data_IF_190445215227
#
_entry.id   IF_190445215227
#
_cell.length_a   1.000
_cell.length_b   1.000
_cell.length_c   1.000
_cell.angle_alpha   90.00
_cell.angle_beta   90.00
_cell.angle_gamma   90.00
#
_symmetry.space_group_name_H-M   'P 1'
#
loop_
_entity.id
_entity.type
_entity.pdbx_description
1 polymer ?
#
# COMPACT_ATOMS: atom_id res chain seq x y z
N UNK A 1 7.13 -8.59 -6.76
CA UNK A 1 8.20 -9.01 -5.81
C UNK A 1 7.59 -8.99 -4.07
N UNK A 2 7.63 -10.38 -3.29
CA UNK A 2 7.42 -10.47 -2.20
C UNK A 2 8.72 -11.12 -1.35
N UNK A 3 9.19 -10.42 -0.22
CA UNK A 3 10.18 -10.49 0.74
C UNK A 3 9.25 -10.70 1.97
N UNK A 4 9.71 -12.00 2.12
CA UNK A 4 9.33 -12.61 3.61
C UNK A 4 10.17 -11.85 4.73
N UNK A 5 9.91 -12.01 5.99
CA UNK A 5 11.27 -11.21 7.15
C UNK A 5 11.81 -10.36 6.45
N UNK A 6 11.65 -9.23 6.05
CA UNK A 6 12.55 -8.15 5.68
C UNK A 6 12.50 -7.13 6.36
N UNK A 7 12.04 -7.19 7.72
CA UNK A 7 11.94 -6.42 8.71
C UNK A 7 12.47 -7.19 10.18
N UNK A 8 13.51 -6.94 10.77
CA UNK A 8 13.62 -7.69 12.19
C UNK A 8 12.93 -7.05 13.32
N UNK A 9 12.35 -8.16 13.79
CA UNK A 9 11.93 -8.16 15.33
C UNK A 9 11.88 -6.80 15.94
N UNK A 10 12.89 -6.09 16.19
CA UNK A 10 13.43 -5.06 16.53
C UNK A 10 12.77 -3.86 15.69
N UNK A 11 13.17 -3.96 14.43
CA UNK A 11 12.87 -3.16 13.45
C UNK A 11 11.32 -2.80 13.76
N UNK A 12 10.47 -4.00 13.51
CA UNK A 12 8.69 -4.08 13.51
C UNK A 12 8.67 -3.36 14.60
N UNK A 13 9.31 -3.77 15.98
CA UNK A 13 8.75 -2.95 17.25
C UNK A 13 9.11 -1.07 16.98
N UNK A 14 9.82 -1.53 17.07
CA UNK A 14 10.25 0.63 16.26
C UNK A 14 8.87 0.88 15.39
N UNK A 15 8.36 0.48 14.59
CA UNK A 15 7.30 1.28 13.91
C UNK A 15 5.92 1.17 14.65
N UNK A 16 5.70 0.07 14.88
CA UNK A 16 4.67 0.02 16.05
C UNK A 16 4.68 0.75 17.01
N UNK A 17 6.07 1.11 17.68
CA UNK A 17 5.79 2.20 18.94
C UNK A 17 5.60 3.34 17.74
N UNK A 18 5.93 4.09 17.14
CA UNK A 18 5.42 5.32 16.17
C UNK A 18 4.21 5.66 15.82
N UNK A 19 3.83 4.05 15.09
CA UNK A 19 2.15 3.83 14.92
C UNK A 19 0.98 4.16 16.12
N UNK A 20 1.34 4.04 16.97
CA UNK A 20 0.82 3.82 18.50
C UNK A 20 0.70 5.56 18.92
N UNK A 21 1.81 6.69 18.13
CA UNK A 21 1.85 7.88 19.10
C UNK A 21 1.48 8.72 17.13
N UNK A 22 1.16 7.86 16.37
CA UNK A 22 0.39 8.95 14.79
C UNK A 22 -0.53 9.21 15.33
N UNK A 23 -0.89 10.70 14.42
CA UNK A 23 -1.56 11.22 14.11
C UNK A 23 -3.20 10.71 13.21
N UNK A 24 -3.76 9.79 13.82
CA UNK A 24 -5.04 9.27 12.84
C UNK A 24 -5.50 9.91 12.55
N UNK A 25 -6.03 10.02 10.79
CA UNK A 25 -6.94 10.26 10.24
C UNK A 25 -8.05 8.81 9.54
N UNK A 26 -8.84 9.00 9.98
CA UNK A 26 -9.66 7.99 9.68
C UNK A 26 -10.96 8.54 8.45
N UNK A 27 -11.14 7.52 7.81
CA UNK A 27 -11.46 7.45 6.10
C UNK A 27 -13.07 8.55 6.07
N UNK A 28 -13.69 8.80 7.20
CA UNK A 28 -14.79 9.58 7.52
C UNK A 28 -14.10 11.43 7.85
N UNK A 29 -12.79 11.14 8.05
CA UNK A 29 -12.15 12.44 7.94
C UNK A 29 -11.65 12.74 6.91
N UNK A 30 -11.40 12.15 5.53
CA UNK A 30 -10.81 12.42 4.71
C UNK A 30 -12.13 12.28 3.28
N UNK A 31 -13.02 13.19 2.94
CA UNK A 31 -13.92 13.22 2.76
C UNK A 31 -13.81 12.76 0.90
N UNK A 32 -12.78 13.38 0.46
CA UNK A 32 -12.66 13.48 -1.23
C UNK A 32 -12.38 11.73 -1.59
N UNK A 33 -11.45 11.01 -0.42
CA UNK A 33 -10.85 9.46 -0.26
C UNK A 33 -12.16 9.16 -0.26
N UNK A 34 -12.95 8.91 0.42
CA UNK A 34 -14.03 8.27 0.75
C UNK A 34 -14.91 8.27 -0.25
N UNK A 35 -15.18 9.34 -0.64
CA UNK A 35 -15.80 9.03 -2.48
C UNK A 35 -15.37 8.67 -3.29
N UNK A 36 -14.32 8.40 -2.89
CA UNK A 36 -13.64 7.37 -4.14
C UNK A 36 -13.39 6.19 -4.01
N UNK A 37 -13.74 5.91 -2.42
CA UNK A 37 -13.98 4.93 -1.67
C UNK A 37 -15.15 4.21 -1.16
N UNK A 38 -16.18 4.42 -1.31
CA UNK A 38 -17.53 4.16 -0.86
C UNK A 38 -17.92 2.48 -0.34
N UNK A 39 -18.10 2.16 1.02
CA UNK A 39 -18.13 1.15 1.52
C UNK A 39 -16.69 0.40 1.73
N UNK A 40 -15.58 0.91 1.79
CA UNK A 40 -14.48 0.48 2.52
C UNK A 40 -14.47 0.38 3.99
N UNK A 41 -15.23 0.66 4.51
CA UNK A 41 -15.22 0.89 6.35
C UNK A 41 -14.83 1.78 6.38
N UNK A 42 -14.20 2.16 7.61
CA UNK A 42 -13.42 3.46 8.14
C UNK A 42 -12.23 3.42 8.42
N UNK A 43 -10.85 2.58 7.66
CA UNK A 43 -9.96 2.24 7.68
C UNK A 43 -8.97 3.60 8.13
N UNK A 44 -8.14 3.39 8.59
CA UNK A 44 -7.30 4.79 8.99
C UNK A 44 -5.80 5.13 8.42
N UNK A 45 -5.20 6.48 8.20
CA UNK A 45 -4.27 7.05 7.44
C UNK A 45 -3.18 7.73 8.49
N UNK A 46 -1.83 7.96 8.65
CA UNK A 46 -1.12 8.69 8.93
C UNK A 46 -0.05 9.08 8.24
N UNK A 47 0.46 10.17 8.55
CA UNK A 47 1.89 10.83 7.99
C UNK A 47 2.95 9.65 8.92
N UNK A 48 4.14 9.41 7.63
CA UNK A 48 5.57 8.48 8.31
C UNK A 48 6.19 10.48 8.97
N UNK A 49 6.83 10.08 9.74
CA UNK A 49 7.60 11.31 10.16
C UNK A 49 9.37 10.69 9.80
N UNK A 50 10.17 11.64 9.96
CA UNK A 50 11.93 11.54 8.95
C UNK A 50 12.62 10.49 9.59
N UNK A 51 12.28 9.79 11.05
CA UNK A 51 13.01 8.80 11.42
C UNK A 51 12.37 7.85 10.74
N UNK A 52 11.31 7.24 10.33
CA UNK A 52 10.70 6.17 9.97
C UNK A 52 10.73 6.32 8.25
N UNK A 53 10.56 7.59 7.55
CA UNK A 53 11.03 7.36 6.54
C UNK A 53 12.70 7.32 5.92
N UNK A 54 13.98 7.58 6.83
CA UNK A 54 14.96 6.97 6.85
C UNK A 54 15.51 6.01 7.05
N UNK A 55 14.41 5.10 7.63
CA UNK A 55 14.62 3.36 8.11
C UNK A 55 14.18 2.79 7.00
N UNK A 56 13.30 3.64 6.70
CA UNK A 56 12.21 2.44 5.13
C UNK A 56 13.53 2.86 3.85
N UNK A 57 14.04 4.05 3.74
CA UNK A 57 14.89 3.94 2.52
C UNK A 57 16.41 3.66 2.84
N UNK A 58 17.05 3.52 4.13
CA UNK A 58 17.57 2.29 4.14
C UNK A 58 17.39 0.74 3.79
N UNK A 59 16.50 0.60 3.97
CA UNK A 59 16.19 -0.70 3.77
C UNK A 59 15.82 -1.18 2.19
N UNK A 60 15.08 -0.62 1.33
CA UNK A 60 15.30 0.14 -0.07
C UNK A 60 16.35 0.07 -1.01
N UNK A 61 17.36 -0.05 -0.26
CA UNK A 61 18.57 0.33 -0.67
C UNK A 61 19.29 -0.63 -0.51
N UNK A 62 18.46 -1.64 -0.38
CA UNK A 62 19.34 -3.09 -0.25
C UNK A 62 19.34 -3.93 -1.79
N UNK A 63 20.63 -4.07 -2.77
CA UNK A 63 20.93 -4.43 -3.87
C UNK A 63 19.64 -4.77 -4.64
N UNK A 64 18.97 -6.00 -4.13
CA UNK A 64 17.89 -6.75 -5.40
C UNK A 64 16.55 -5.88 -5.28
N UNK A 65 16.57 -5.34 -3.99
CA UNK A 65 15.63 -3.95 -3.96
C UNK A 65 15.76 -2.55 -5.13
N UNK A 66 16.86 -1.89 -4.97
CA UNK A 66 17.50 -1.11 -5.65
C UNK A 66 17.03 -1.96 -7.18
N UNK A 67 17.69 -2.89 -7.58
CA UNK A 67 17.68 -3.42 -9.17
C UNK A 67 16.73 -3.35 -9.38
N UNK A 68 15.33 -4.03 -8.82
CA UNK A 68 14.18 -3.92 -9.24
C UNK A 68 13.97 -2.60 -9.05
N UNK A 69 13.68 -1.35 -8.66
CA UNK A 69 13.47 -0.33 -8.29
C UNK A 69 13.90 0.39 -9.87
N UNK A 70 15.66 0.70 -10.10
CA UNK A 70 16.17 1.04 -11.45
C UNK A 70 15.64 0.32 -12.64
N UNK A 71 15.05 -0.98 -12.66
CA UNK A 71 14.43 -1.52 -13.82
C UNK A 71 13.80 -0.48 -14.25
N UNK A 72 13.17 0.17 -13.54
CA UNK A 72 12.01 1.20 -14.22
C UNK A 72 12.56 2.71 -14.86
N UNK A 73 12.36 2.87 -15.71
CA UNK A 73 13.17 4.07 -16.13
C UNK A 73 12.35 5.49 -15.79
N UNK A 74 13.38 6.19 -15.40
CA UNK A 74 13.17 7.68 -14.66
C UNK A 74 12.60 7.89 -13.28
N UNK A 75 12.36 6.77 -12.37
CA UNK A 75 12.03 6.70 -11.04
C UNK A 75 12.68 7.61 -10.52
N UNK A 76 11.87 8.56 -10.00
CA UNK A 76 12.40 9.61 -8.91
C UNK A 76 12.61 8.96 -6.96
N UNK A 77 14.25 9.28 -6.93
CA UNK A 77 14.24 8.16 -5.75
C UNK A 77 13.77 9.13 -4.55
N UNK A 78 13.21 10.70 -4.56
CA UNK A 78 13.12 11.55 -3.76
C UNK A 78 11.58 11.57 -3.52
N UNK A 79 10.97 11.37 -3.91
CA UNK A 79 9.45 11.25 -3.67
C UNK A 79 9.08 10.18 -3.60
N UNK A 80 8.96 9.82 -2.33
CA UNK A 80 8.23 8.92 -1.85
C UNK A 80 7.11 9.33 -1.31
N UNK A 81 5.66 8.85 -1.29
CA UNK A 81 4.52 9.08 -1.00
C UNK A 81 3.47 7.79 0.18
N UNK A 82 4.99 7.90 1.01
CA UNK A 82 4.88 6.43 2.12
C UNK A 82 3.59 7.17 3.03
N UNK A 83 3.05 6.18 3.61
CA UNK A 83 1.92 6.34 4.89
C UNK A 83 1.61 5.64 5.64
N UNK A 84 1.40 5.57 6.82
CA UNK A 84 1.12 4.23 7.88
C UNK A 84 -0.64 4.44 7.61
N UNK A 85 -1.01 3.06 7.57
CA UNK A 85 -2.35 2.39 7.44
C UNK A 85 -2.56 1.63 8.44
N UNK A 86 -3.70 1.44 8.69
CA UNK A 86 -4.62 0.91 9.54
C UNK A 86 -6.08 0.24 9.29
N UNK A 87 -6.20 -1.09 9.20
CA UNK A 87 -7.44 -1.69 8.90
C UNK A 87 -7.53 -2.34 10.43
N UNK A 88 -9.15 -2.16 10.11
CA UNK A 88 -10.03 -3.04 11.81
C UNK A 88 -10.64 -3.85 10.76
N UNK A 89 -11.44 -5.31 11.68
CA UNK A 89 -12.54 -5.83 11.18
C UNK A 89 -13.80 -4.74 10.70
N UNK A 90 -13.95 -5.29 9.33
CA UNK A 90 -15.14 -4.50 8.59
C UNK A 90 -14.52 -3.33 7.03
N UNK A 91 -13.20 -3.13 7.51
CA UNK A 91 -12.20 -2.38 6.68
C UNK A 91 -11.66 -3.37 5.78
N UNK A 92 -11.45 -2.36 4.29
CA UNK A 92 -10.92 -2.92 3.23
C UNK A 92 -10.32 -1.90 2.29
N UNK A 93 -9.42 -2.05 0.99
CA UNK A 93 -9.97 -1.01 0.26
C UNK A 93 -10.46 -1.71 -1.35
N UNK A 94 -11.17 -1.02 -2.09
CA UNK A 94 -11.98 -1.62 -2.58
C UNK A 94 -11.08 -1.70 -3.95
N UNK A 95 -10.94 -2.52 -4.99
CA UNK A 95 -10.80 -2.69 -6.07
C UNK A 95 -10.50 -1.55 -7.20
N UNK A 96 -9.39 -1.35 -7.01
CA UNK A 96 -8.51 -0.13 -7.95
C UNK A 96 -7.51 -0.34 -8.44
N UNK A 97 -6.51 0.77 -9.47
CA UNK A 97 -5.60 0.37 -10.36
C UNK A 97 -4.25 1.27 -9.79
N UNK A 98 -4.56 2.29 -8.76
CA UNK A 98 -3.68 3.36 -8.71
C UNK A 98 -3.18 4.52 -9.78
N UNK A 99 -3.78 4.25 -10.53
CA UNK A 99 -3.64 5.25 -11.74
C UNK A 99 -4.40 6.47 -10.94
N UNK A 100 -3.07 7.53 -11.23
CA UNK A 100 -3.02 9.09 -10.26
C UNK A 100 -4.21 9.73 -11.30
N UNK A 101 -5.16 9.78 -11.33
CA UNK A 101 -6.17 10.66 -11.66
C UNK A 101 -6.08 12.18 -11.43
N UNK A 102 -4.93 12.53 -10.83
CA UNK A 102 -4.51 13.84 -9.95
C UNK A 102 -4.37 14.91 -11.59
N UNK A 103 -5.59 15.50 -10.89
CA UNK A 103 -5.59 17.21 -11.43
C UNK A 103 -4.49 17.96 -11.47
N UNK A 104 -4.18 17.96 -13.06
CA UNK A 104 -2.58 18.91 -13.29
C UNK A 104 -2.81 19.98 -11.77
N UNK A 105 -2.07 20.17 -10.95
CA UNK A 105 -1.83 21.45 -10.51
C UNK A 105 -1.03 22.33 -10.98
N UNK A 106 -1.24 23.39 -11.62
CA UNK A 106 -0.56 24.35 -12.59
C UNK A 106 0.98 24.38 -12.41
N UNK A 107 1.65 24.23 -12.87
CA UNK A 107 3.12 25.12 -12.69
C UNK A 107 4.07 23.13 -11.86
N UNK A 108 3.42 22.35 -11.65
CA UNK A 108 3.95 21.35 -10.82
C UNK A 108 3.76 20.25 -12.24
N UNK A 109 5.10 19.56 -11.95
CA UNK A 109 5.45 18.34 -13.33
C UNK A 109 4.38 16.89 -12.67
N UNK A 110 4.15 16.60 -13.39
CA UNK A 110 2.83 15.72 -12.81
C UNK A 110 3.79 14.43 -12.49
N UNK A 111 3.20 13.73 -11.41
CA UNK A 111 4.43 12.43 -10.83
C UNK A 111 3.07 11.65 -11.41
N UNK A 112 3.95 10.24 -12.04
CA UNK A 112 3.20 9.35 -12.35
C UNK A 112 3.56 7.67 -11.00
N UNK A 113 2.55 7.51 -10.68
CA UNK A 113 2.88 6.06 -9.81
C UNK A 113 3.44 4.90 -10.44
N UNK A 114 4.42 4.07 -10.51
CA UNK A 114 4.98 3.32 -11.32
C UNK A 114 5.22 1.62 -10.57
N UNK A 115 5.35 1.69 -9.18
CA UNK A 115 5.55 0.63 -8.41
C UNK A 115 5.11 1.23 -7.35
N UNK A 116 3.55 0.38 -6.48
CA UNK A 116 3.73 0.61 -5.40
C UNK A 116 4.18 -0.75 -4.13
N UNK A 117 4.27 -0.35 -3.20
CA UNK A 117 4.82 -0.86 -1.75
C UNK A 117 4.27 -0.91 -0.80
N UNK A 118 3.86 -1.92 0.06
CA UNK A 118 3.17 -2.22 1.43
C UNK A 118 4.02 -3.02 2.03
N UNK A 119 4.00 -2.75 3.39
CA UNK A 119 5.02 -3.44 4.34
C UNK A 119 4.19 -3.55 5.51
N UNK A 120 4.44 -5.00 6.07
CA UNK A 120 3.54 -5.06 7.65
C UNK A 120 3.77 -4.80 9.12
N UNK A 121 3.39 -4.46 9.93
CA UNK A 121 3.57 -4.05 11.14
C UNK A 121 3.25 -4.67 12.28
N UNK A 122 2.06 -5.30 12.32
CA UNK A 122 0.89 -6.02 13.56
C UNK A 122 2.02 -6.71 14.05
N UNK A 123 1.64 -7.14 14.92
CA UNK A 123 2.17 -8.33 15.52
C UNK A 123 2.73 -10.10 15.21
N UNK A 124 0.84 -10.42 15.02
CA UNK A 124 0.55 -11.66 14.49
C UNK A 124 -0.37 -10.98 13.29
N UNK A 125 -1.43 -12.33 12.49
CA UNK A 125 -1.56 -12.75 11.55
C UNK A 125 -2.32 -13.46 11.14
N UNK A 126 -3.79 -13.75 11.64
CA UNK A 126 -4.25 -15.15 11.18
C UNK A 126 -5.01 -15.36 9.96
N UNK A 127 -4.97 -16.43 8.98
CA UNK A 127 -5.65 -17.00 7.69
C UNK A 127 -6.73 -16.45 8.09
N UNK A 128 -7.82 -16.38 8.91
CA UNK A 128 -8.92 -16.19 9.45
C UNK A 128 -9.57 -15.00 9.46
N UNK A 129 -8.21 -14.39 9.04
CA UNK A 129 -8.30 -12.80 9.82
C UNK A 129 -8.59 -11.57 8.82
N UNK A 130 -8.49 -12.29 6.97
CA UNK A 130 -8.58 -11.39 5.69
C UNK A 130 -7.28 -10.66 5.68
N UNK A 131 -7.99 -9.02 5.26
CA UNK A 131 -7.04 -8.70 4.84
C UNK A 131 -5.61 -8.82 3.82
N UNK A 132 -6.30 -9.94 2.80
CA UNK A 132 -5.03 -10.16 1.73
C UNK A 132 -4.94 -9.12 0.71
N UNK A 133 -3.31 -8.72 0.19
CA UNK A 133 -3.41 -7.92 -1.12
C UNK A 133 -4.42 -9.06 -2.40
N UNK A 134 -5.01 -8.54 -2.79
CA UNK A 134 -5.24 -9.42 -4.25
C UNK A 134 -4.55 -8.45 -5.63
N UNK A 135 -3.75 -8.81 -6.28
CA UNK A 135 -3.63 -8.58 -7.67
C UNK A 135 -4.20 -9.24 -8.90
N UNK A 136 -4.67 -8.34 -9.98
CA UNK A 136 -5.50 -8.69 -11.05
C UNK A 136 -4.94 -8.63 -12.00
N UNK A 137 -5.13 -9.73 -12.95
CA UNK A 137 -4.80 -9.54 -14.20
C UNK A 137 -6.03 -8.92 -15.48
N UNK A 138 -6.27 -8.45 -16.32
CA UNK A 138 -7.01 -8.06 -17.09
C UNK A 138 -6.98 -8.92 -17.98
N UNK A 139 -8.06 -9.66 -18.49
CA UNK A 139 -8.32 -10.69 -19.32
C UNK A 139 -8.63 -9.71 -20.75
N UNK A 140 -7.75 -9.88 -22.13
CA UNK A 140 -7.82 -9.39 -23.07
C UNK A 140 -8.84 -9.88 -24.21
N UNK A 141 -10.24 -9.33 -23.91
CA UNK A 141 -11.47 -9.93 -24.78
C UNK A 141 -12.66 -8.53 -25.18
N UNK A 142 -12.97 -9.19 -25.68
CA UNK A 142 -13.86 -7.85 -25.82
C UNK A 142 -14.46 -6.41 -25.25
N UNK A 143 -14.34 -5.48 -25.99
CA UNK A 143 -13.97 -3.72 -25.28
C UNK A 143 -15.30 -3.87 -24.16
N UNK A 144 -15.59 -4.62 -23.16
CA UNK A 144 -16.77 -3.79 -22.00
C UNK A 144 -16.52 -2.69 -21.08
N UNK A 145 -17.87 -1.73 -21.00
CA UNK A 145 -17.21 -1.32 -20.05
C UNK A 145 -16.84 -1.50 -18.72
N UNK A 146 -16.66 -2.46 -18.45
CA UNK A 146 -15.84 -2.88 -17.10
C UNK A 146 -14.96 -3.90 -17.35
N UNK A 147 -13.48 -3.80 -16.72
CA UNK A 147 -12.29 -4.66 -16.97
C UNK A 147 -13.19 -6.11 -16.54
N UNK A 148 -12.83 -7.25 -17.56
CA UNK A 148 -12.42 -8.53 -16.88
C UNK A 148 -11.62 -8.68 -16.30
N UNK A 149 -11.59 -8.79 -14.49
CA UNK A 149 -10.40 -9.06 -13.56
C UNK A 149 -10.30 -10.53 -13.37
N UNK A 150 -9.10 -11.03 -13.57
CA UNK A 150 -8.66 -12.29 -13.43
C UNK A 150 -7.99 -12.25 -11.47
N UNK A 151 -8.02 -12.41 -10.42
CA UNK A 151 -7.39 -12.70 -9.58
C UNK A 151 -6.38 -13.61 -9.93
N UNK A 152 -4.66 -13.12 -9.93
CA UNK A 152 -3.52 -14.03 -10.27
C UNK A 152 -2.60 -14.29 -9.01
N UNK A 153 -2.90 -13.27 -7.90
CA UNK A 153 -2.45 -13.36 -6.38
C UNK A 153 -2.92 -13.09 -5.42
N UNK A 154 -2.64 -13.69 -4.38
CA UNK A 154 -3.74 -13.50 -3.31
C UNK A 154 -2.22 -12.97 -2.25
N UNK A 155 -1.70 -12.49 -1.24
CA UNK A 155 -1.04 -12.19 -0.71
C UNK A 155 -1.18 -12.35 0.57
N UNK A 156 -1.03 -13.20 1.71
CA UNK A 156 -1.16 -12.64 2.77
C UNK A 156 -0.07 -11.39 3.95
N UNK A 157 -1.04 -10.93 4.79
CA UNK A 157 -0.53 -9.38 5.20
C UNK A 157 0.41 -9.93 6.25
N UNK A 158 1.84 -10.45 5.86
CA UNK A 158 2.56 -11.42 7.10
C UNK A 158 3.13 -10.32 7.61
N UNK A 159 3.57 -10.40 9.19
CA UNK A 159 3.91 -9.32 10.10
C UNK A 159 5.25 -9.82 9.37
N UNK A 160 5.87 -8.02 8.98
CA UNK A 160 7.52 -8.06 8.36
C UNK A 160 7.81 -8.24 7.04
N UNK A 161 6.99 -8.64 6.51
CA UNK A 161 7.02 -8.68 5.04
C UNK A 161 6.81 -7.20 4.08
N UNK A 162 7.34 -7.39 3.14
CA UNK A 162 7.49 -6.40 1.94
C UNK A 162 6.65 -7.29 0.65
N UNK A 163 5.84 -6.42 0.26
CA UNK A 163 5.36 -6.47 -0.90
C UNK A 163 5.38 -5.46 -2.34
N UNK A 164 6.26 -5.51 -3.75
CA UNK A 164 6.44 -4.27 -4.45
C UNK A 164 5.76 -5.00 -5.48
N UNK A 165 4.69 -4.61 -6.29
CA UNK A 165 3.97 -4.53 -7.38
C UNK A 165 4.27 -3.57 -8.61
N UNK A 166 4.25 -3.39 -9.65
CA UNK A 166 4.04 -2.80 -10.86
C UNK A 166 2.42 -1.90 -10.83
N UNK A 167 2.60 -0.56 -10.95
CA UNK A 167 1.17 -0.15 -11.31
C UNK A 167 1.43 0.80 -12.40
N UNK A 168 0.20 1.57 -13.30
CA UNK A 168 -0.94 0.73 -12.56
C UNK A 168 -1.67 -0.52 -13.30
N UNK A 169 -2.04 -1.04 -11.81
CA UNK A 169 -2.25 -2.88 -12.03
C UNK A 169 -3.79 -2.83 -10.74
N UNK A 170 -4.69 -3.15 -11.29
CA UNK A 170 -5.72 -3.48 -10.14
C UNK A 170 -5.63 -4.36 -9.47
N UNK A 171 -5.93 -3.84 -8.19
CA UNK A 171 -5.24 -4.83 -6.84
C UNK A 171 -6.47 -4.62 -5.44
N UNK A 172 -6.75 -5.46 -5.11
CA UNK A 172 -7.70 -4.65 -3.70
C UNK A 172 -6.86 -5.55 -2.27
N UNK A 173 -7.08 -4.89 -1.14
CA UNK A 173 -7.22 -5.17 -0.02
C UNK A 173 -8.51 -5.82 0.61
N UNK A 174 -8.46 -7.05 0.88
CA UNK A 174 -9.97 -7.98 1.37
C UNK A 174 -10.26 -7.40 2.77
N UNK A 175 -11.34 -7.63 2.95
CA UNK A 175 -11.84 -6.93 4.18
C UNK A 175 -11.64 -7.55 4.87
N UNK A 176 -11.06 -7.12 6.17
CA UNK A 176 -10.52 -7.83 7.67
C UNK A 176 -11.63 -8.32 8.01
N UNK A 177 -11.91 -9.62 8.59
CA UNK A 177 -12.76 -10.42 9.19
C UNK A 177 -13.03 -9.93 10.40
N UNK A 178 -14.38 -10.09 10.54
CA UNK A 178 -15.08 -10.01 12.44
C UNK A 178 -13.87 -10.74 13.10
N UNK A 179 -13.43 -11.95 13.28
CA UNK A 179 -13.21 -12.86 13.69
C UNK A 179 -11.33 -12.37 13.99
N UNK A 180 -10.95 -11.31 13.05
CA UNK A 180 -10.03 -10.80 14.38
C UNK A 180 -10.34 -9.47 15.12
N UNK A 181 -10.91 -9.57 15.40
CA UNK A 181 -11.60 -9.03 16.83
C UNK A 181 -10.91 -7.78 17.26
N UNK A 182 -10.10 -7.25 17.98
CA UNK A 182 -9.29 -5.89 18.19
C UNK A 182 -8.45 -6.04 17.56
N UNK A 183 -7.36 -6.84 16.94
CA UNK A 183 -6.51 -7.15 15.60
C UNK A 183 -6.66 -6.16 15.07
N UNK A 184 -5.32 -5.23 14.37
CA UNK A 184 -5.18 -4.24 13.03
C UNK A 184 -4.34 -4.68 12.17
N UNK A 185 -4.74 -4.39 11.02
CA UNK A 185 -3.69 -4.54 10.20
C UNK A 185 -3.02 -3.49 9.57
N UNK A 186 -1.49 -3.40 10.18
CA UNK A 186 -0.60 -2.01 10.10
C UNK A 186 0.06 -2.50 9.39
N UNK A 187 0.31 -1.16 8.41
CA UNK A 187 0.60 -1.13 7.15
C UNK A 187 1.74 -0.12 6.90
N UNK A 188 2.44 0.06 6.06
CA UNK A 188 3.13 1.05 5.26
C UNK A 188 2.54 0.83 4.15
N UNK A 189 2.47 1.91 3.50
CA UNK A 189 2.24 1.40 1.70
C UNK A 189 2.40 3.35 1.26
N UNK A 190 2.91 3.11 -0.34
CA UNK A 190 2.93 4.28 -1.05
C UNK A 190 3.77 3.91 -2.07
N UNK A 191 4.17 4.78 -2.84
CA UNK A 191 4.69 4.62 -4.40
C UNK A 191 5.93 5.22 -4.76
N UNK A 192 6.85 4.53 -5.26
CA UNK A 192 7.97 5.31 -6.16
C UNK A 192 7.17 5.56 -7.66
N UNK A 193 7.50 7.06 -7.84
CA UNK A 193 7.07 7.42 -8.88
C UNK A 193 8.30 8.14 -10.25
N UNK A 194 7.31 8.37 -11.47
CA UNK A 194 8.43 9.02 -12.57
C UNK A 194 8.27 10.26 -12.70
N UNK A 195 8.25 11.17 -13.45
CA UNK A 195 8.23 12.12 -13.90
C UNK A 195 7.01 12.13 -15.53
N UNK A 196 6.04 12.82 -15.66
CA UNK A 196 5.88 12.42 -16.98
C UNK A 196 6.45 13.64 -17.97
N UNK A 197 6.73 12.78 -18.93
CA UNK A 197 7.43 13.08 -20.17
C UNK A 197 6.44 14.22 -20.70
#
# INVERSE_FOLDING_TARGET
MVVENFWSAEERQFFRDRMTQAAWKSLSDLPNVREDFPQSGNWAKAEIGPPEGQRLLSRVQFPFIQDYIESFPGIIGRHLGFSYYSYSAGDCLLTHDDTDQGRPIAGRRTLQRRIALVTYFHEEWEPDWGGELIIYATRTGEQTAKPDLVPTHCIEPRPGSLVMFTVPRFHRVCRVDATAGQHRRLSIAGWFMTEHA
#
